data_IF_852504349265
#
_entry.id   IF_852504349265
#
_cell.length_a   1.000
_cell.length_b   1.000
_cell.length_c   1.000
_cell.angle_alpha   90.00
_cell.angle_beta   90.00
_cell.angle_gamma   90.00
#
_symmetry.space_group_name_H-M   'P 1'
#
loop_
_entity.id
_entity.type
_entity.pdbx_description
1 polymer ?
#
# COMPACT_ATOMS: atom_id res chain seq x y z
N UNK A 1 -23.24 -5.80 27.71
CA UNK A 1 -22.25 -5.47 27.79
C UNK A 1 -21.52 -5.56 25.99
N UNK A 2 -21.60 -4.08 25.80
CA UNK A 2 -21.47 -3.52 24.45
C UNK A 2 -20.14 -3.58 24.12
N UNK A 3 -19.40 -5.02 23.32
CA UNK A 3 -18.13 -5.02 22.59
C UNK A 3 -17.62 -3.50 21.94
N UNK A 4 -16.40 -3.01 23.29
CA UNK A 4 -16.13 -1.79 22.31
C UNK A 4 -15.31 -1.75 20.33
N UNK A 5 -15.98 -2.13 20.41
CA UNK A 5 -16.00 -2.29 18.38
C UNK A 5 -14.23 -1.12 18.50
N UNK A 6 -13.22 -2.29 17.56
CA UNK A 6 -11.73 -1.83 17.67
C UNK A 6 -11.71 -0.87 16.14
N UNK A 7 -11.10 0.40 16.31
CA UNK A 7 -11.24 1.48 15.01
C UNK A 7 -10.65 0.81 13.98
N UNK A 8 -11.41 1.06 12.70
CA UNK A 8 -11.04 0.72 11.73
C UNK A 8 -10.04 1.07 10.82
N UNK A 9 -8.94 0.76 10.46
CA UNK A 9 -7.83 1.55 9.73
C UNK A 9 -8.13 0.55 8.46
N UNK A 10 -8.47 1.57 6.87
CA UNK A 10 -8.27 1.22 5.67
C UNK A 10 -6.90 1.84 4.96
N UNK A 11 -6.14 0.79 4.58
CA UNK A 11 -4.99 1.08 3.66
C UNK A 11 -5.47 1.06 2.09
N UNK A 12 -5.35 2.04 1.75
CA UNK A 12 -5.30 1.47 -0.02
C UNK A 12 -4.00 1.82 -0.88
N UNK A 13 -3.47 0.94 -1.69
CA UNK A 13 -2.40 1.23 -1.60
C UNK A 13 -2.22 0.47 -3.50
N UNK A 14 -1.28 0.86 -3.70
CA UNK A 14 -0.61 0.43 -4.98
C UNK A 14 0.47 0.19 -4.97
N UNK A 15 1.41 -1.20 -5.75
CA UNK A 15 2.85 -1.10 -5.84
C UNK A 15 3.66 0.08 -6.27
N UNK A 16 3.00 0.35 -7.86
CA UNK A 16 3.09 1.30 -8.17
C UNK A 16 3.81 3.26 -7.05
N UNK A 17 3.18 2.76 -6.14
CA UNK A 17 3.38 3.91 -5.14
C UNK A 17 4.48 3.42 -3.99
N UNK A 18 5.54 4.27 -3.97
CA UNK A 18 6.98 3.99 -2.63
C UNK A 18 6.27 4.42 -1.53
N UNK A 19 5.80 5.43 -1.58
CA UNK A 19 5.05 6.03 -0.05
C UNK A 19 3.88 4.79 0.19
N UNK A 20 3.02 4.20 -0.64
CA UNK A 20 2.55 3.40 -0.11
C UNK A 20 3.42 2.01 0.39
N UNK A 21 4.41 1.81 0.42
CA UNK A 21 5.11 1.04 0.98
C UNK A 21 5.60 1.37 2.42
N UNK A 22 5.87 2.91 2.34
CA UNK A 22 6.49 3.59 3.90
C UNK A 22 4.89 3.16 4.40
N UNK A 23 3.65 3.24 3.96
CA UNK A 23 2.58 3.50 5.17
C UNK A 23 2.19 1.58 5.40
N UNK A 24 2.58 0.85 4.43
CA UNK A 24 1.94 -0.39 4.61
C UNK A 24 3.06 -0.86 6.09
N UNK A 25 4.43 0.04 5.43
CA UNK A 25 5.29 -1.44 6.73
C UNK A 25 4.46 -0.37 8.12
N UNK A 26 4.68 0.82 8.29
CA UNK A 26 4.71 1.53 9.01
C UNK A 26 2.83 1.34 10.18
N UNK A 27 2.15 0.75 9.04
CA UNK A 27 1.01 0.54 9.42
C UNK A 27 1.29 -1.02 10.15
N UNK A 28 1.34 -2.00 9.82
CA UNK A 28 2.07 -3.27 10.43
C UNK A 28 2.65 -3.14 11.29
N UNK A 29 3.57 -2.27 11.61
CA UNK A 29 4.51 -2.12 12.43
C UNK A 29 3.50 -1.74 14.00
N UNK A 30 2.47 -0.63 13.61
CA UNK A 30 1.66 -0.22 14.80
C UNK A 30 0.28 -0.54 14.85
N UNK A 31 -0.17 -1.73 14.22
CA UNK A 31 -1.28 -2.09 14.62
C UNK A 31 -1.56 -3.14 15.97
N UNK A 32 -0.82 -3.36 16.78
CA UNK A 32 -0.78 -3.48 17.39
C UNK A 32 -0.71 -2.77 18.68
N UNK A 33 -0.37 -1.75 18.86
CA UNK A 33 0.40 -0.77 19.75
C UNK A 33 -1.09 0.58 19.62
N UNK A 34 -1.85 0.14 18.25
CA UNK A 34 -3.31 1.50 18.21
C UNK A 34 -3.76 0.67 18.64
N UNK A 35 -4.14 -0.96 18.51
CA UNK A 35 -5.21 -1.88 19.06
C UNK A 35 -6.44 -1.62 17.95
N UNK A 36 -5.85 -1.71 16.25
CA UNK A 36 -6.57 -1.22 15.50
C UNK A 36 -7.37 -2.52 14.81
N UNK A 37 -8.35 -2.35 14.14
CA UNK A 37 -8.12 -3.75 12.83
C UNK A 37 -7.95 -2.54 11.66
N UNK A 38 -6.74 -3.58 11.24
CA UNK A 38 -6.09 -2.85 9.78
C UNK A 38 -6.39 -3.33 8.53
N UNK A 39 -7.26 -2.85 7.72
CA UNK A 39 -7.95 -3.95 6.77
C UNK A 39 -6.50 -3.20 5.07
N UNK A 40 -5.87 -4.27 4.44
CA UNK A 40 -5.17 -3.82 3.28
C UNK A 40 -5.84 -4.10 2.13
N UNK A 41 -5.94 -2.84 1.12
CA UNK A 41 -6.91 -3.18 -0.25
C UNK A 41 -6.05 -2.18 -1.00
N UNK A 42 -5.69 -3.48 -1.87
CA UNK A 42 -5.33 -3.37 -3.43
C UNK A 42 -6.24 -2.39 -4.19
N UNK A 43 -5.57 -1.13 -4.83
CA UNK A 43 -6.17 -0.43 -5.71
C UNK A 43 -5.71 -0.14 -6.85
N UNK A 44 -5.99 0.52 -7.82
CA UNK A 44 -5.14 0.85 -8.82
C UNK A 44 -4.95 2.35 -8.93
N UNK A 45 -3.41 2.56 -8.94
CA UNK A 45 -3.34 4.22 -9.24
C UNK A 45 -2.90 4.34 -10.28
N UNK A 46 -3.20 3.77 -11.66
CA UNK A 46 -3.18 3.95 -13.02
C UNK A 46 -4.88 4.82 -13.18
N UNK A 47 -5.76 3.84 -12.66
CA UNK A 47 -7.13 4.37 -12.85
C UNK A 47 -7.53 5.99 -11.77
N UNK A 48 -6.88 5.81 -10.63
CA UNK A 48 -6.82 7.39 -9.85
C UNK A 48 -6.32 8.28 -10.93
N UNK A 49 -4.90 8.25 -11.40
CA UNK A 49 -4.37 9.13 -11.80
C UNK A 49 -5.09 9.63 -13.45
N UNK A 50 -5.96 8.63 -13.75
CA UNK A 50 -6.52 8.83 -15.26
C UNK A 50 -7.76 9.44 -14.84
N UNK A 51 -8.22 9.51 -13.40
CA UNK A 51 -9.58 10.28 -12.78
C UNK A 51 -9.11 11.71 -12.72
N UNK A 52 -7.79 12.03 -12.12
CA UNK A 52 -7.99 13.00 -11.26
C UNK A 52 -6.82 13.72 -11.71
N UNK A 53 -5.58 13.56 -12.88
CA UNK A 53 -4.58 13.99 -12.99
C UNK A 53 -4.12 13.82 -14.50
N UNK A 54 -5.03 13.46 -15.31
CA UNK A 54 -4.66 13.15 -16.54
C UNK A 54 -3.78 12.22 -17.09
N UNK A 55 -3.61 11.12 -15.91
CA UNK A 55 -2.52 10.20 -16.18
C UNK A 55 -1.00 10.70 -15.89
N UNK A 56 -0.90 11.90 -14.95
CA UNK A 56 0.38 12.47 -14.63
C UNK A 56 0.95 11.77 -13.47
N UNK A 57 1.70 11.34 -12.75
CA UNK A 57 1.93 10.98 -11.42
C UNK A 57 2.12 12.39 -10.94
N UNK A 58 1.49 12.87 -9.69
CA UNK A 58 1.83 13.93 -8.88
C UNK A 58 3.60 14.55 -8.73
N UNK A 59 4.11 13.13 -8.50
CA UNK A 59 5.95 13.49 -8.36
C UNK A 59 6.55 13.74 -9.72
N UNK A 60 5.90 13.96 -10.75
CA UNK A 60 6.70 13.93 -12.32
C UNK A 60 5.70 15.03 -12.72
N UNK A 61 5.06 15.89 -11.75
CA UNK A 61 4.46 17.14 -12.92
C UNK A 61 5.64 18.37 -13.37
N UNK A 62 6.30 18.17 -13.06
CA UNK A 62 7.61 19.21 -12.86
C UNK A 62 8.86 18.61 -12.86
N UNK A 63 10.14 19.10 -13.51
CA UNK A 63 10.91 18.45 -12.47
C UNK A 63 11.64 19.03 -11.51
N UNK A 64 11.25 19.59 -10.90
CA UNK A 64 11.42 19.82 -9.24
C UNK A 64 11.14 18.75 -8.43
N UNK A 65 9.52 18.47 -8.33
CA UNK A 65 8.79 17.50 -8.19
C UNK A 65 9.77 16.09 -8.25
N UNK A 66 9.81 16.04 -8.93
CA UNK A 66 10.62 14.58 -9.78
C UNK A 66 12.19 14.59 -8.43
N UNK A 67 12.80 15.40 -9.00
CA UNK A 67 14.03 15.53 -8.12
C UNK A 67 14.40 15.63 -6.68
N UNK A 68 12.88 16.19 -6.02
CA UNK A 68 12.50 16.44 -4.55
C UNK A 68 11.93 14.86 -4.14
N UNK A 69 11.53 13.79 -5.08
CA UNK A 69 11.01 12.72 -4.67
C UNK A 69 11.62 11.64 -4.77
N UNK A 70 12.68 11.87 -5.70
CA UNK A 70 13.94 11.18 -5.82
C UNK A 70 14.96 11.29 -4.25
N UNK A 71 15.33 12.35 -4.11
CA UNK A 71 16.12 12.49 -2.53
C UNK A 71 15.17 11.69 -1.40
N UNK A 72 14.03 12.25 -1.70
CA UNK A 72 12.92 11.81 -0.35
C UNK A 72 12.70 10.57 0.00
N UNK A 73 12.25 9.94 -1.31
CA UNK A 73 12.49 8.51 -1.13
C UNK A 73 13.47 8.23 -0.03
N UNK A 74 14.92 8.62 -0.46
CA UNK A 74 15.73 7.95 0.29
C UNK A 74 15.81 8.30 1.65
N UNK A 75 15.53 9.38 2.05
CA UNK A 75 15.58 9.80 3.46
C UNK A 75 14.43 9.29 4.25
N UNK A 76 13.42 9.02 3.99
CA UNK A 76 11.55 8.47 3.90
C UNK A 76 12.23 6.87 4.39
N UNK A 77 12.92 6.11 3.60
CA UNK A 77 13.45 4.77 3.35
C UNK A 77 14.30 4.45 4.53
N UNK A 78 15.35 5.43 5.14
CA UNK A 78 15.96 5.07 5.87
C UNK A 78 15.56 5.35 7.20
N UNK A 79 14.56 6.62 6.99
CA UNK A 79 13.88 6.76 8.64
C UNK A 79 13.19 5.49 9.14
N UNK A 80 12.23 4.48 8.06
CA UNK A 80 11.37 3.68 8.28
C UNK A 80 12.39 2.70 8.39
N UNK A 81 13.65 2.32 7.77
CA UNK A 81 14.48 1.05 7.89
C UNK A 81 14.13 0.46 6.36
N UNK A 82 13.16 0.52 5.47
CA UNK A 82 12.55 0.20 4.70
C UNK A 82 13.69 0.53 3.35
N UNK A 83 14.58 -0.87 2.64
CA UNK A 83 15.14 -0.47 1.79
C UNK A 83 14.88 0.14 0.40
N UNK A 84 13.92 1.19 0.68
CA UNK A 84 13.66 1.72 -0.58
C UNK A 84 14.90 2.48 -1.34
N UNK A 85 14.99 1.91 -2.92
CA UNK A 85 15.89 2.71 -3.84
C UNK A 85 15.32 2.84 -4.82
N UNK A 86 15.36 4.50 -5.37
CA UNK A 86 14.44 4.97 -6.10
C UNK A 86 15.32 4.14 -7.79
N UNK A 87 14.42 4.52 -8.48
CA UNK A 87 15.00 4.36 -10.07
C UNK A 87 15.05 5.61 -10.72
N UNK A 88 15.69 5.50 -11.64
CA UNK A 88 16.51 6.78 -12.43
C UNK A 88 14.64 6.54 -14.02
N UNK A 89 14.47 5.05 -14.08
CA UNK A 89 13.93 4.91 -15.24
C UNK A 89 13.09 4.68 -14.72
N UNK A 90 12.48 4.50 -13.78
CA UNK A 90 10.76 4.59 -13.25
C UNK A 90 9.19 5.20 -13.90
N UNK A 91 10.04 6.78 -14.53
CA UNK A 91 9.14 7.00 -15.45
C UNK A 91 9.15 5.57 -16.55
N UNK A 92 9.98 5.35 -17.16
CA UNK A 92 9.44 4.45 -18.19
C UNK A 92 8.91 2.92 -17.70
N UNK A 93 9.07 2.51 -16.93
CA UNK A 93 8.85 1.40 -16.54
C UNK A 93 7.03 1.99 -16.36
N UNK A 94 6.67 3.01 -15.68
CA UNK A 94 5.15 3.05 -15.72
C UNK A 94 4.26 3.28 -16.81
N UNK A 95 5.09 4.06 -17.89
CA UNK A 95 4.57 4.32 -18.83
C UNK A 95 4.42 3.25 -20.15
N UNK A 96 5.48 2.54 -19.63
CA UNK A 96 5.43 0.89 -20.82
C UNK A 96 4.76 -0.09 -20.95
N UNK A 97 4.38 0.03 -19.01
CA UNK A 97 3.68 -1.29 -18.80
C UNK A 97 2.28 -1.48 -18.38
N UNK A 98 1.70 -2.58 -18.28
CA UNK A 98 0.63 -2.20 -17.63
C UNK A 98 0.71 -2.85 -15.80
N UNK A 99 -0.12 -1.41 -15.85
CA UNK A 99 0.23 -1.13 -14.15
C UNK A 99 -1.05 -2.30 -13.76
N UNK A 100 -1.96 -2.79 -13.66
CA UNK A 100 -3.06 -3.74 -13.83
C UNK A 100 -2.63 -4.72 -12.74
N UNK A 101 -1.25 -5.29 -13.71
CA UNK A 101 -1.32 -6.83 -13.12
C UNK A 101 -0.75 -7.16 -11.84
N UNK A 102 -0.02 -6.15 -11.09
CA UNK A 102 0.41 -6.06 -9.90
C UNK A 102 -1.26 -6.17 -8.84
N UNK A 103 -1.66 -4.91 -8.70
CA UNK A 103 -3.24 -4.89 -7.90
C UNK A 103 -4.24 -5.88 -7.92
N UNK A 104 -4.27 -6.73 -9.50
CA UNK A 104 -5.47 -7.71 -9.41
C UNK A 104 -4.71 -8.96 -9.33
N UNK A 105 -3.10 -9.57 -9.03
CA UNK A 105 -2.69 -10.33 -8.31
C UNK A 105 -3.06 -10.01 -6.68
N UNK A 106 -2.48 -9.04 -6.12
CA UNK A 106 -3.11 -8.87 -4.59
C UNK A 106 -4.03 -9.03 -4.51
N UNK A 107 -4.66 -8.60 -5.23
CA UNK A 107 -6.78 -8.50 -5.15
C UNK A 107 -7.35 -10.26 -5.46
N UNK A 108 -6.48 -10.94 -6.30
CA UNK A 108 -6.98 -12.16 -5.69
C UNK A 108 -6.15 -13.13 -4.94
N UNK A 109 -5.21 -12.80 -4.29
CA UNK A 109 -4.26 -12.99 -3.21
C UNK A 109 -5.46 -12.81 -2.06
N UNK A 110 -6.05 -11.75 -1.87
CA UNK A 110 -6.78 -10.91 -1.04
C UNK A 110 -7.53 -12.40 -0.99
N UNK A 111 -8.20 -12.73 -1.74
CA UNK A 111 -9.87 -13.43 -2.09
C UNK A 111 -9.77 -14.63 -1.91
N UNK A 112 -8.57 -15.16 -2.61
CA UNK A 112 -8.12 -16.91 -2.38
C UNK A 112 -6.95 -17.07 -1.20
N UNK A 113 -6.03 -16.63 -1.17
CA UNK A 113 -5.28 -16.99 -0.07
C UNK A 113 -4.54 -15.70 0.74
N UNK A 114 -5.38 -14.89 1.47
CA UNK A 114 -4.91 -13.73 2.39
C UNK A 114 -3.94 -13.89 2.81
N UNK A 115 -3.75 -14.95 3.72
CA UNK A 115 -2.31 -15.11 4.73
C UNK A 115 -1.40 -14.81 3.89
N UNK A 116 -1.02 -14.73 2.57
CA UNK A 116 0.16 -14.76 1.55
C UNK A 116 -0.39 -12.93 1.06
N UNK A 117 -0.59 -11.75 1.13
CA UNK A 117 -1.13 -10.48 0.79
C UNK A 117 -0.29 -9.80 1.36
N UNK A 118 0.27 -9.57 2.76
CA UNK A 118 1.65 -9.07 3.49
C UNK A 118 2.56 -9.83 2.35
N UNK A 119 2.97 -10.89 2.46
CA UNK A 119 4.75 -11.27 2.17
C UNK A 119 4.71 -10.72 0.78
N UNK A 120 3.00 -11.21 -0.65
CA UNK A 120 3.60 -10.58 -1.69
C UNK A 120 3.62 -9.41 -1.81
N UNK A 121 2.58 -8.58 -1.19
CA UNK A 121 2.68 -7.03 -1.68
C UNK A 121 4.46 -6.54 -1.32
N UNK A 122 4.89 -6.72 0.19
CA UNK A 122 6.19 -6.85 0.48
C UNK A 122 7.07 -7.14 -0.70
N UNK A 123 7.08 -8.69 -0.84
CA UNK A 123 7.67 -8.78 -2.39
C UNK A 123 7.71 -7.90 -3.61
N UNK A 124 6.31 -7.53 -3.83
CA UNK A 124 6.25 -6.74 -5.16
C UNK A 124 7.16 -5.49 -4.66
N UNK A 125 7.18 -4.98 -3.76
CA UNK A 125 7.98 -3.49 -3.42
C UNK A 125 9.42 -3.61 -3.72
N UNK A 126 10.20 -4.98 -3.30
CA UNK A 126 11.09 -4.95 -2.79
C UNK A 126 11.83 -5.31 -4.45
N UNK A 127 11.02 -6.03 -5.12
CA UNK A 127 11.52 -5.98 -6.72
C UNK A 127 11.28 -4.77 -7.50
N UNK A 128 10.08 -3.95 -7.02
CA UNK A 128 9.92 -2.62 -7.55
C UNK A 128 10.89 -1.34 -7.44
N UNK A 129 10.73 -1.29 -5.98
CA UNK A 129 11.64 -0.24 -5.60
C UNK A 129 12.93 -0.41 -4.31
N UNK A 130 13.12 -1.82 -4.76
CA UNK A 130 14.40 -1.89 -3.92
C UNK A 130 15.85 -2.83 -5.06
N UNK A 131 15.07 -3.68 -5.94
CA UNK A 131 15.75 -4.72 -6.24
C UNK A 131 16.14 -4.47 -7.89
N UNK A 132 14.93 -3.27 -8.52
CA UNK A 132 14.95 -2.96 -9.74
C UNK A 132 15.08 -4.05 -10.34
N UNK A 133 13.52 -4.91 -10.39
CA UNK A 133 13.23 -5.82 -11.07
C UNK A 133 12.01 -5.75 -11.93
N UNK A 134 11.80 -6.58 -12.81
CA UNK A 134 10.79 -6.72 -13.67
C UNK A 134 9.16 -6.38 -12.78
N UNK A 135 8.24 -6.02 -12.54
CA UNK A 135 7.39 -6.15 -11.60
C UNK A 135 6.16 -6.00 -12.17
N UNK A 136 5.97 -6.01 -14.04
CA UNK A 136 4.27 -6.28 -14.27
C UNK A 136 4.03 -6.96 -14.98
N UNK A 137 4.63 -7.89 -15.14
CA UNK A 137 4.62 -9.29 -15.86
C UNK A 137 4.06 -10.17 -15.00
N UNK A 138 3.42 -11.19 -16.28
CA UNK A 138 2.61 -12.69 -15.46
C UNK A 138 4.16 -13.06 -15.05
N UNK A 139 5.36 -13.47 -15.11
CA UNK A 139 6.36 -13.91 -15.09
C UNK A 139 6.73 -13.38 -13.76
N UNK A 140 6.65 -12.15 -13.11
CA UNK A 140 6.60 -11.77 -11.74
C UNK A 140 5.97 -12.47 -11.03
N UNK A 141 4.48 -12.98 -11.30
CA UNK A 141 3.39 -13.11 -10.38
C UNK A 141 4.50 -14.47 -9.94
N UNK A 142 4.65 -15.76 -11.37
CA UNK A 142 5.04 -17.01 -10.71
C UNK A 142 5.96 -16.73 -9.75
N UNK A 143 7.15 -16.28 -10.10
CA UNK A 143 8.48 -16.05 -9.06
C UNK A 143 8.21 -15.71 -7.76
N UNK A 144 7.27 -14.49 -7.64
CA UNK A 144 6.39 -14.36 -6.16
C UNK A 144 6.05 -15.59 -5.75
N UNK A 145 4.76 -16.26 -6.30
CA UNK A 145 4.44 -17.57 -5.97
C UNK A 145 5.12 -18.87 -5.40
N UNK A 146 6.22 -19.21 -6.73
CA UNK A 146 7.48 -19.67 -6.30
C UNK A 146 8.19 -19.02 -5.05
N UNK A 147 8.89 -18.16 -4.82
CA UNK A 147 9.58 -18.06 -3.77
C UNK A 147 8.80 -17.68 -2.20
N UNK A 148 7.26 -17.41 -2.28
CA UNK A 148 7.00 -17.23 -1.32
C UNK A 148 6.28 -18.57 -0.72
N UNK A 149 6.60 -20.18 -1.73
CA UNK A 149 5.98 -21.37 -1.57
C UNK A 149 4.06 -21.16 -1.09
N UNK A 150 3.61 -20.35 -2.23
CA UNK A 150 2.60 -20.18 -2.53
C UNK A 150 1.78 -21.39 -2.88
N UNK A 151 0.86 -22.78 -1.88
CA UNK A 151 0.52 -23.41 -2.71
C UNK A 151 -0.53 -22.99 -4.60
N UNK A 152 -0.64 -23.96 -5.12
CA UNK A 152 -1.56 -23.48 -6.43
C UNK A 152 -1.23 -22.76 -7.42
N UNK A 153 -0.07 -22.79 -7.78
CA UNK A 153 0.24 -21.30 -8.12
C UNK A 153 -0.35 -20.47 -9.50
N UNK A 154 -0.78 -21.66 -10.00
CA UNK A 154 -1.49 -22.22 -11.54
C UNK A 154 -3.26 -21.35 -11.18
N UNK A 155 -3.79 -21.55 -10.03
CA UNK A 155 -5.04 -21.20 -9.44
C UNK A 155 -4.67 -19.70 -9.40
N UNK A 156 -3.83 -19.29 -8.60
CA UNK A 156 -4.11 -17.92 -8.36
C UNK A 156 -3.77 -16.88 -9.43
N UNK A 157 -2.95 -17.21 -10.32
CA UNK A 157 -3.00 -17.22 -11.89
C UNK A 157 -3.53 -16.98 -12.87
N UNK A 158 -4.92 -17.87 -12.77
CA UNK A 158 -6.30 -17.87 -13.12
C UNK A 158 -7.43 -16.98 -12.40
N UNK A 159 -7.10 -16.92 -10.89
CA UNK A 159 -7.77 -15.73 -10.18
C UNK A 159 -7.33 -14.52 -10.26
N UNK A 160 -6.34 -14.14 -10.90
CA UNK A 160 -5.66 -13.01 -11.05
C UNK A 160 -6.48 -12.60 -12.39
N UNK A 161 -6.60 -13.57 -13.68
CA UNK A 161 -7.48 -12.78 -15.35
C UNK A 161 -8.63 -12.61 -14.52
N UNK A 162 -9.31 -13.78 -13.52
CA UNK A 162 -11.13 -13.27 -12.87
C UNK A 162 -12.15 -12.14 -13.60
N UNK A 163 -12.68 -12.29 -13.81
CA UNK A 163 -13.60 -11.21 -13.58
C UNK A 163 -14.37 -10.74 -12.00
N UNK A 164 -13.90 -11.65 -11.00
CA UNK A 164 -13.86 -11.79 -9.83
C UNK A 164 -12.72 -10.15 -9.32
N UNK A 165 -11.78 -10.79 -9.71
CA UNK A 165 -10.43 -10.31 -9.34
C UNK A 165 -10.61 -8.80 -10.10
N UNK A 166 -10.98 -8.62 -11.19
CA UNK A 166 -10.68 -7.15 -11.68
C UNK A 166 -12.01 -6.50 -11.07
N UNK A 167 -13.07 -7.16 -11.24
CA UNK A 167 -14.22 -6.51 -10.46
C UNK A 167 -14.24 -6.03 -9.12
N UNK A 168 -13.82 -6.61 -8.50
CA UNK A 168 -13.34 -5.98 -6.91
C UNK A 168 -12.11 -5.21 -6.96
N UNK A 169 -11.75 -4.99 -7.56
CA UNK A 169 -10.39 -3.74 -7.90
C UNK A 169 -10.89 -2.61 -8.10
N UNK A 170 -11.78 -2.67 -9.37
CA UNK A 170 -12.31 -1.68 -9.96
C UNK A 170 -13.34 -1.05 -9.01
N UNK A 171 -14.36 -2.02 -8.50
CA UNK A 171 -14.94 -1.61 -6.88
C UNK A 171 -13.90 -0.78 -5.92
N UNK A 172 -13.28 -1.39 -5.25
CA UNK A 172 -12.28 -0.60 -4.47
C UNK A 172 -11.57 0.77 -5.46
N UNK A 173 -11.30 0.77 -6.46
CA UNK A 173 -10.80 1.82 -6.80
C UNK A 173 -11.51 3.10 -6.82
N UNK A 174 -13.02 2.76 -7.31
CA UNK A 174 -14.06 3.90 -7.32
C UNK A 174 -14.09 4.16 -6.10
N UNK A 175 -14.66 3.18 -4.97
CA UNK A 175 -14.64 3.32 -3.63
C UNK A 175 -14.05 4.80 -2.77
N UNK A 176 -12.32 4.50 -3.24
CA UNK A 176 -11.45 5.03 -2.79
C UNK A 176 -11.60 6.77 -3.41
N UNK A 177 -11.52 6.87 -5.21
CA UNK A 177 -11.95 7.94 -5.76
C UNK A 177 -13.60 8.74 -4.80
N UNK A 178 -14.41 8.04 -4.60
CA UNK A 178 -15.40 8.74 -3.81
C UNK A 178 -14.68 9.33 -2.72
N UNK A 179 -13.89 8.60 -2.07
CA UNK A 179 -13.22 9.58 -0.78
C UNK A 179 -12.45 10.63 -0.76
N UNK A 180 -12.03 10.75 -2.29
CA UNK A 180 -11.10 12.24 -2.64
C UNK A 180 -10.22 11.55 -2.99
N UNK A 181 -9.67 10.41 -2.95
CA UNK A 181 -8.73 10.39 -3.45
C UNK A 181 -7.82 10.98 -4.72
N UNK A 182 -6.85 11.65 -4.78
CA UNK A 182 -6.01 11.81 -6.20
C UNK A 182 -4.50 11.24 -6.12
N UNK A 183 -4.31 10.54 -5.24
CA UNK A 183 -3.10 10.04 -5.55
C UNK A 183 -3.15 8.28 -4.24
N UNK A 184 -1.80 7.74 -3.79
CA UNK A 184 -1.57 7.28 -2.99
C UNK A 184 -0.64 7.17 -2.38
N UNK A 185 -0.51 6.52 -1.15
CA UNK A 185 -1.82 5.82 -0.01
C UNK A 185 -2.16 6.75 0.55
N UNK A 186 -3.63 5.97 0.16
CA UNK A 186 -4.95 6.75 1.19
C UNK A 186 -5.19 5.96 2.27
N UNK A 187 -5.63 7.03 3.03
CA UNK A 187 -6.24 5.87 4.47
C UNK A 187 -7.51 6.29 4.95
N UNK A 188 -8.02 5.52 5.66
CA UNK A 188 -9.45 5.96 6.03
C UNK A 188 -9.06 5.39 7.84
N UNK A 189 -9.79 6.24 8.50
CA UNK A 189 -9.76 5.70 10.02
C UNK A 189 -11.39 5.48 10.37
N UNK A 190 -11.94 4.78 10.52
CA UNK A 190 -13.67 4.75 11.13
C UNK A 190 -13.05 4.59 13.00
N UNK A 191 -13.56 5.26 13.74
CA UNK A 191 -13.81 5.02 15.05
C UNK A 191 -14.92 5.41 15.79
N UNK A 192 -15.67 4.85 16.98
CA UNK A 192 -16.35 5.25 17.22
C UNK A 192 -15.78 5.84 18.86
N UNK A 193 -16.45 7.03 19.21
CA UNK A 193 -16.62 7.81 20.38
C UNK A 193 -17.59 8.48 21.10
N UNK A 194 -17.86 7.31 22.48
CA UNK A 194 -19.08 7.22 23.30
C UNK A 194 -20.28 7.56 22.35
N UNK A 195 -20.50 6.22 21.07
CA UNK A 195 -21.35 5.82 20.39
C UNK A 195 -21.48 6.89 18.92
N UNK A 196 -20.66 7.65 18.94
CA UNK A 196 -20.77 9.28 18.22
C UNK A 196 -19.48 8.13 16.66
N UNK A 197 -20.00 7.94 15.46
CA UNK A 197 -18.96 7.04 14.45
C UNK A 197 -18.69 8.62 14.10
N UNK A 198 -16.93 8.67 13.71
CA UNK A 198 -16.06 9.20 12.90
C UNK A 198 -15.49 8.72 11.99
N UNK A 199 -15.20 9.22 10.36
CA UNK A 199 -14.63 8.85 9.63
C UNK A 199 -13.65 9.98 9.13
N UNK A 200 -12.54 9.61 9.36
CA UNK A 200 -11.38 10.48 8.61
C UNK A 200 -10.68 9.87 6.79
N UNK A 201 -10.44 10.73 6.57
CA UNK A 201 -9.43 10.01 5.47
C UNK A 201 -7.97 10.95 5.13
N UNK A 202 -6.87 10.45 5.27
CA UNK A 202 -5.55 11.40 5.19
C UNK A 202 -5.00 10.40 3.87
N UNK A 203 -4.30 11.32 2.73
CA UNK A 203 -3.23 10.86 1.89
C UNK A 203 -1.75 11.06 2.38
N UNK A 204 -0.92 10.10 2.17
CA UNK A 204 0.37 10.01 2.41
C UNK A 204 0.96 8.93 3.34
N UNK A 205 2.28 8.72 3.58
CA UNK A 205 2.72 7.87 4.66
C UNK A 205 3.06 8.94 5.92
N UNK A 206 2.71 9.77 5.96
CA UNK A 206 3.60 11.21 6.58
C UNK A 206 2.51 11.26 7.22
N UNK A 207 1.28 10.76 7.82
CA UNK A 207 0.17 11.16 8.66
C UNK A 207 0.22 9.90 9.80
N UNK A 208 0.84 8.84 9.98
CA UNK A 208 0.52 8.08 11.28
C UNK A 208 0.42 8.77 12.82
N UNK A 209 1.34 9.69 12.66
CA UNK A 209 1.37 10.82 13.84
C UNK A 209 0.35 11.38 14.24
N UNK A 210 -0.64 11.50 13.46
CA UNK A 210 -2.18 12.26 13.26
C UNK A 210 -3.04 11.04 13.55
N UNK A 211 -2.86 10.32 13.22
CA UNK A 211 -3.58 8.85 13.16
C UNK A 211 -3.33 8.51 14.72
N UNK A 212 -1.72 8.66 15.04
CA UNK A 212 -1.78 7.76 16.63
C UNK A 212 -2.24 8.77 17.66
N UNK A 213 -2.65 10.41 17.34
CA UNK A 213 -3.44 11.25 18.04
C UNK A 213 -4.68 11.33 17.75
N UNK A 214 -5.05 10.83 17.04
CA UNK A 214 -6.81 10.94 17.12
C UNK A 214 -7.55 9.71 17.77
N UNK A 215 -5.96 8.47 17.82
CA UNK A 215 -6.33 7.59 18.45
C UNK A 215 -6.07 7.79 19.93
N UNK A 216 -5.66 8.64 20.88
CA UNK A 216 -5.02 8.80 21.93
C UNK A 216 -4.07 7.81 22.46
N UNK A 217 -3.28 7.66 21.25
CA UNK A 217 -1.69 6.87 21.30
C UNK A 217 -0.83 7.77 20.98
N UNK A 218 0.75 7.67 21.50
CA UNK A 218 1.69 7.89 21.36
C UNK A 218 2.45 7.50 20.23
N UNK A 219 3.41 7.93 19.76
CA UNK A 219 3.90 7.80 18.32
C UNK A 219 5.48 7.65 18.91
N UNK A 220 5.55 6.41 18.59
CA UNK A 220 6.99 5.81 18.90
C UNK A 220 8.25 6.10 18.01
N UNK A 221 7.74 6.76 17.10
CA UNK A 221 9.16 6.97 15.41
C UNK A 221 8.98 5.62 14.50
N UNK A 222 9.75 5.29 14.02
CA UNK A 222 9.81 4.28 13.23
C UNK A 222 9.92 2.42 13.30
N UNK A 223 9.98 2.38 14.54
CA UNK A 223 9.95 1.05 15.72
C UNK A 223 10.77 -0.20 14.45
N UNK A 224 11.97 0.79 14.22
CA UNK A 224 12.94 -0.38 13.42
C UNK A 224 13.07 -1.74 14.34
N UNK A 225 13.16 -2.86 13.96
CA UNK A 225 13.68 -4.03 14.69
C UNK A 225 14.60 -4.15 15.42
N UNK A 226 16.01 -3.67 15.21
CA UNK A 226 16.88 -3.02 15.94
C UNK A 226 17.19 -2.21 17.22
N UNK A 227 15.37 -1.41 17.45
CA UNK A 227 15.71 -0.64 18.63
C UNK A 227 14.28 -1.12 19.66
N UNK A 228 13.90 -2.02 19.63
CA UNK A 228 12.69 -2.76 20.27
C UNK A 228 13.09 -4.10 21.26
N UNK A 229 14.47 -4.10 21.79
CA UNK A 229 14.73 -4.85 22.52
C UNK A 229 13.77 -4.67 24.03
N UNK A 230 13.56 -3.09 24.31
CA UNK A 230 13.27 -2.76 25.69
C UNK A 230 11.49 -2.32 25.69
N UNK A 231 10.81 -2.48 24.68
CA UNK A 231 9.57 -1.58 24.57
C UNK A 231 8.07 -3.33 23.86
N UNK A 232 7.94 -4.38 24.72
CA UNK A 232 7.42 -5.52 24.63
C UNK A 232 7.41 -5.55 26.40
#
# INVERSE_FOLDING_TARGET
MSSIQKPLLKLYYDIGSPYSWVAFESLLRYEKILNIQLELLPVSIGHIFKATSKNIPNAMQMPQKANYFQKDLMLVGAYWGIPLQPSKDFKEEFVNNSTLNPPRFLTAVKLNAPEYLIKASREYWMKAWSRHEPFYGTDTIIEICKKLNIPEEKNLLEATQSTDASNLLKERTNEVLKLGAFGLPWITLKRNISGNEEIFSFWGSDRLPIICNLLGKEFYGPLKENLNKNII
#
